data_IF_706778347405
#
_entry.id   IF_706778347405
#
_cell.length_a   1.000
_cell.length_b   1.000
_cell.length_c   1.000
_cell.angle_alpha   90.00
_cell.angle_beta   90.00
_cell.angle_gamma   90.00
#
_symmetry.space_group_name_H-M   'P 1'
#
loop_
_entity.id
_entity.type
_entity.pdbx_description
1 polymer ?
#
# COMPACT_ATOMS: atom_id res chain seq x y z
N UNK A 1 -51.92 -4.93 -15.56
CA UNK A 1 -51.63 -3.67 -15.46
C UNK A 1 -50.17 -2.96 -15.55
N UNK A 2 -49.35 -2.56 -16.83
CA UNK A 2 -48.33 -2.20 -16.57
C UNK A 2 -47.57 -0.68 -15.93
N UNK A 3 -46.86 -1.05 -15.16
CA UNK A 3 -46.57 0.26 -13.95
C UNK A 3 -45.28 0.41 -14.78
N UNK A 4 -44.93 1.71 -15.16
CA UNK A 4 -43.22 2.43 -15.13
C UNK A 4 -43.17 3.35 -14.04
N UNK A 5 -42.11 2.50 -13.51
CA UNK A 5 -41.15 3.09 -12.66
C UNK A 5 -40.18 4.20 -13.48
N UNK A 6 -40.39 5.97 -12.48
CA UNK A 6 -38.72 6.46 -13.20
C UNK A 6 -38.76 7.47 -12.13
N UNK A 7 -38.15 8.48 -12.19
CA UNK A 7 -37.60 9.41 -11.28
C UNK A 7 -36.29 9.54 -10.34
N UNK A 8 -35.85 8.20 -9.79
CA UNK A 8 -34.83 7.73 -9.09
C UNK A 8 -33.84 7.33 -9.69
N UNK A 9 -32.83 6.85 -9.81
CA UNK A 9 -31.80 5.74 -10.41
C UNK A 9 -32.36 4.06 -10.07
N UNK A 10 -31.74 3.32 -10.85
CA UNK A 10 -32.74 2.13 -11.09
C UNK A 10 -32.35 1.46 -9.22
N UNK A 11 -30.87 1.51 -9.56
CA UNK A 11 -30.72 1.26 -7.97
C UNK A 11 -31.47 1.78 -6.55
N UNK A 12 -31.55 3.27 -6.89
CA UNK A 12 -32.70 3.74 -5.41
C UNK A 12 -33.70 3.57 -5.69
N UNK A 13 -34.35 3.16 -7.07
CA UNK A 13 -36.06 2.71 -7.00
C UNK A 13 -36.06 1.31 -6.47
N UNK A 14 -34.58 0.35 -6.73
CA UNK A 14 -35.21 -1.03 -6.52
C UNK A 14 -34.58 -1.10 -4.63
N UNK A 15 -33.86 -0.12 -4.13
CA UNK A 15 -33.94 -0.19 -2.86
C UNK A 15 -35.11 0.20 -1.67
N UNK A 16 -35.94 1.17 -2.70
CA UNK A 16 -37.11 1.66 -1.92
C UNK A 16 -38.01 0.74 -1.63
N UNK A 17 -38.32 -0.33 -3.15
CA UNK A 17 -39.34 -1.10 -3.56
C UNK A 17 -39.21 -2.70 -3.17
N UNK A 18 -37.48 -3.15 -2.70
CA UNK A 18 -37.16 -4.16 -2.05
C UNK A 18 -37.04 -5.25 -3.65
N UNK A 19 -37.07 -6.63 -2.98
CA UNK A 19 -36.58 -7.38 -3.86
C UNK A 19 -38.60 -7.75 -4.61
N UNK A 20 -39.39 -7.28 -3.95
CA UNK A 20 -40.66 -7.00 -4.60
C UNK A 20 -41.00 -6.32 -6.21
N UNK A 21 -39.49 -5.71 -6.32
CA UNK A 21 -39.44 -5.21 -8.01
C UNK A 21 -39.26 -6.65 -8.91
N UNK A 22 -38.09 -7.47 -8.82
CA UNK A 22 -37.75 -8.57 -9.64
C UNK A 22 -38.66 -9.73 -9.97
N UNK A 23 -39.55 -9.96 -9.27
CA UNK A 23 -40.09 -11.61 -9.55
C UNK A 23 -41.25 -12.38 -9.63
N UNK A 24 -42.55 -10.96 -9.76
CA UNK A 24 -43.62 -11.59 -9.84
C UNK A 24 -44.50 -10.28 -10.87
N UNK A 25 -44.08 -8.64 -10.65
CA UNK A 25 -44.79 -7.83 -10.99
C UNK A 25 -44.32 -6.68 -12.66
N UNK A 26 -45.37 -6.97 -13.25
CA UNK A 26 -45.60 -5.57 -14.66
C UNK A 26 -44.93 -4.22 -14.36
N UNK A 27 -43.88 -4.32 -13.67
CA UNK A 27 -43.21 -3.15 -13.14
C UNK A 27 -42.02 -2.77 -14.60
N UNK A 28 -41.85 -1.76 -14.83
CA UNK A 28 -40.68 -1.65 -16.11
C UNK A 28 -40.04 -0.43 -15.61
N UNK A 29 -38.48 -0.16 -14.99
CA UNK A 29 -38.13 0.99 -14.62
C UNK A 29 -37.33 1.73 -16.04
N UNK A 30 -37.91 3.05 -16.37
CA UNK A 30 -37.12 3.74 -17.15
C UNK A 30 -36.45 4.97 -16.55
N UNK A 31 -34.84 5.62 -17.50
CA UNK A 31 -34.68 6.42 -16.88
C UNK A 31 -35.57 7.92 -16.76
N UNK A 32 -35.19 8.88 -16.51
CA UNK A 32 -35.87 9.73 -16.13
C UNK A 32 -36.41 10.56 -17.62
N UNK A 33 -34.89 10.74 -17.93
CA UNK A 33 -34.80 11.55 -19.50
C UNK A 33 -35.23 10.73 -20.69
N UNK A 34 -36.07 9.23 -20.55
CA UNK A 34 -36.71 8.47 -21.67
C UNK A 34 -38.10 8.80 -21.27
N UNK A 35 -38.21 9.02 -19.69
CA UNK A 35 -39.81 8.86 -19.42
C UNK A 35 -40.45 10.18 -19.90
N UNK A 36 -39.31 11.39 -19.83
CA UNK A 36 -39.97 13.22 -20.39
C UNK A 36 -39.78 12.76 -21.86
N UNK A 37 -39.31 12.33 -22.35
CA UNK A 37 -39.19 12.25 -23.95
C UNK A 37 -40.14 10.92 -25.05
N UNK A 38 -40.13 10.25 -24.30
CA UNK A 38 -41.24 9.19 -25.34
C UNK A 38 -42.79 9.11 -24.54
N UNK A 39 -43.34 10.36 -23.87
CA UNK A 39 -44.51 10.72 -23.06
C UNK A 39 -45.48 10.76 -24.56
N UNK A 40 -45.43 10.48 -25.67
CA UNK A 40 -46.54 10.54 -26.26
C UNK A 40 -48.25 9.85 -26.14
N UNK A 41 -49.06 10.56 -25.34
CA UNK A 41 -50.18 10.00 -25.34
C UNK A 41 -50.98 9.36 -26.31
N UNK A 42 -50.59 9.31 -27.43
CA UNK A 42 -51.39 9.12 -28.56
C UNK A 42 -50.90 7.33 -28.82
N UNK A 43 -50.29 6.64 -28.48
CA UNK A 43 -49.84 5.56 -29.03
C UNK A 43 -49.89 4.01 -28.37
N UNK A 44 -50.92 4.43 -27.03
CA UNK A 44 -50.20 3.10 -26.37
C UNK A 44 -51.81 2.66 -25.65
N UNK A 45 -52.17 1.95 -26.27
CA UNK A 45 -53.85 1.14 -26.01
C UNK A 45 -53.94 0.26 -24.59
N UNK A 46 -52.82 0.32 -23.72
CA UNK A 46 -52.91 -0.16 -22.39
C UNK A 46 -52.56 0.63 -21.29
N UNK A 47 -53.76 0.70 -20.65
CA UNK A 47 -53.91 1.49 -19.50
C UNK A 47 -52.42 1.75 -18.51
N UNK A 48 -51.85 1.76 -18.78
CA UNK A 48 -50.28 2.38 -18.29
C UNK A 48 -50.26 3.81 -17.05
N UNK A 49 -50.02 3.23 -15.73
CA UNK A 49 -49.74 3.84 -14.66
C UNK A 49 -48.48 4.15 -14.31
N UNK A 50 -47.74 5.45 -14.39
CA UNK A 50 -46.58 6.12 -14.73
C UNK A 50 -46.38 6.63 -12.81
N UNK A 51 -45.58 5.66 -12.50
CA UNK A 51 -44.96 5.87 -10.98
C UNK A 51 -43.71 6.79 -10.98
N UNK A 52 -43.56 8.20 -10.58
CA UNK A 52 -42.75 9.04 -10.31
C UNK A 52 -42.13 9.05 -9.28
N UNK A 53 -41.06 8.65 -8.70
CA UNK A 53 -40.53 8.63 -7.06
C UNK A 53 -39.59 9.96 -7.33
N UNK A 54 -39.41 10.60 -6.61
CA UNK A 54 -38.57 11.81 -6.29
C UNK A 54 -38.08 11.57 -4.72
N UNK A 55 -37.06 12.59 -4.17
CA UNK A 55 -36.59 13.14 -3.02
C UNK A 55 -36.19 13.92 -2.91
N UNK A 56 -36.23 14.84 -1.77
CA UNK A 56 -35.83 15.71 -1.30
C UNK A 56 -34.44 15.85 -1.51
N UNK A 57 -33.66 17.08 -2.31
CA UNK A 57 -32.17 17.51 -2.64
C UNK A 57 -31.65 18.09 -0.88
N UNK A 58 -32.14 17.96 0.15
CA UNK A 58 -31.21 17.75 0.93
C UNK A 58 -31.27 16.15 1.70
N UNK A 59 -31.98 15.69 1.74
CA UNK A 59 -32.08 13.89 2.59
C UNK A 59 -31.52 13.16 1.48
N UNK A 60 -31.07 13.45 0.27
CA UNK A 60 -29.58 12.70 -0.91
C UNK A 60 -28.67 13.45 -0.22
N UNK A 61 -28.12 14.59 0.18
CA UNK A 61 -26.90 15.09 0.57
C UNK A 61 -26.25 14.91 1.92
N UNK A 62 -27.30 14.40 2.53
CA UNK A 62 -27.17 13.93 3.52
C UNK A 62 -26.89 12.14 3.96
N UNK A 63 -27.42 11.54 2.87
CA UNK A 63 -26.67 10.60 2.28
C UNK A 63 -25.12 10.44 2.45
N UNK A 64 -24.83 11.75 1.60
CA UNK A 64 -23.26 11.50 1.61
C UNK A 64 -22.76 10.87 -0.11
N UNK A 65 -23.52 10.37 -0.56
CA UNK A 65 -23.36 9.74 -1.93
C UNK A 65 -22.96 10.12 -3.53
N UNK A 66 -23.63 11.41 -3.39
CA UNK A 66 -23.30 12.30 -4.57
C UNK A 66 -21.71 13.02 -5.05
N UNK A 67 -20.99 12.43 -5.62
CA UNK A 67 -19.81 12.99 -6.10
C UNK A 67 -20.03 14.13 -6.60
N UNK A 68 -20.66 14.66 -7.69
CA UNK A 68 -20.95 15.98 -7.98
C UNK A 68 -22.33 16.77 -7.47
N UNK A 69 -22.26 17.43 -6.65
CA UNK A 69 -23.28 17.75 -6.03
C UNK A 69 -23.94 18.71 -6.90
N UNK A 70 -23.23 20.03 -7.37
CA UNK A 70 -23.51 20.71 -8.38
C UNK A 70 -24.53 20.46 -9.56
N UNK A 71 -23.80 19.37 -10.09
CA UNK A 71 -24.21 18.72 -11.84
C UNK A 71 -25.57 18.10 -10.88
N UNK A 72 -25.26 17.39 -10.47
CA UNK A 72 -26.62 16.18 -9.38
C UNK A 72 -27.86 17.47 -8.98
N UNK A 73 -27.53 18.39 -8.02
CA UNK A 73 -28.79 19.66 -8.10
C UNK A 73 -29.02 19.84 -9.40
N UNK A 74 -28.39 20.10 -10.52
CA UNK A 74 -29.34 21.01 -11.24
C UNK A 74 -30.03 19.89 -12.58
N UNK A 75 -29.56 18.41 -12.97
CA UNK A 75 -30.44 17.68 -13.00
C UNK A 75 -31.58 17.36 -12.62
N UNK A 76 -31.86 17.28 -11.09
CA UNK A 76 -32.81 17.04 -9.93
C UNK A 76 -33.79 18.23 -10.39
N UNK A 77 -33.27 19.33 -10.59
CA UNK A 77 -34.43 20.86 -11.14
C UNK A 77 -35.00 20.32 -12.69
N UNK A 78 -33.83 19.93 -13.26
CA UNK A 78 -34.45 19.84 -14.70
C UNK A 78 -35.56 18.65 -14.44
N UNK A 79 -35.32 17.65 -14.11
CA UNK A 79 -35.93 16.61 -13.87
C UNK A 79 -36.99 16.37 -13.23
N UNK A 80 -36.99 17.31 -11.92
CA UNK A 80 -38.54 17.77 -11.43
C UNK A 80 -39.42 18.68 -12.54
N UNK A 81 -38.97 19.29 -12.74
CA UNK A 81 -39.46 20.75 -13.54
C UNK A 81 -40.49 19.89 -14.81
N UNK A 82 -39.25 19.37 -15.35
CA UNK A 82 -40.15 18.19 -16.49
C UNK A 82 -41.26 17.01 -16.19
N UNK A 83 -41.21 16.99 -15.19
CA UNK A 83 -42.25 15.92 -14.49
C UNK A 83 -43.57 16.52 -14.26
N UNK A 84 -43.36 17.81 -13.57
CA UNK A 84 -44.69 18.64 -13.30
C UNK A 84 -44.87 19.39 -14.78
N UNK A 85 -44.44 19.49 -15.68
CA UNK A 85 -45.46 20.14 -16.58
C UNK A 85 -46.06 18.59 -17.38
N UNK A 86 -45.39 17.24 -17.44
CA UNK A 86 -46.01 16.07 -17.98
C UNK A 86 -46.82 15.39 -17.13
N UNK A 87 -47.15 16.09 -15.72
CA UNK A 87 -48.31 16.17 -14.80
C UNK A 87 -49.26 16.66 -15.45
N UNK A 88 -48.94 18.05 -15.98
CA UNK A 88 -50.28 18.69 -16.49
C UNK A 88 -51.12 17.92 -17.69
N UNK A 89 -50.41 16.97 -18.29
CA UNK A 89 -50.49 15.65 -19.85
C UNK A 89 -51.11 14.87 -19.35
N UNK A 90 -50.85 14.14 -18.33
CA UNK A 90 -51.06 12.86 -17.58
C UNK A 90 -52.06 12.88 -16.84
N UNK A 91 -52.24 13.83 -16.38
CA UNK A 91 -53.25 13.92 -15.11
C UNK A 91 -53.10 13.06 -13.93
N UNK A 92 -53.92 12.24 -13.88
CA UNK A 92 -54.33 11.03 -12.93
C UNK A 92 -53.34 9.86 -13.49
N UNK A 93 -53.03 9.90 -14.29
CA UNK A 93 -52.14 8.54 -15.14
C UNK A 93 -50.53 9.10 -14.34
N UNK A 94 -50.37 9.63 -14.00
CA UNK A 94 -49.01 10.21 -13.31
C UNK A 94 -48.91 10.07 -11.40
N UNK A 95 -48.47 9.37 -10.85
CA UNK A 95 -48.38 9.30 -9.42
C UNK A 95 -47.02 9.77 -8.99
N UNK A 96 -46.88 11.02 -8.17
CA UNK A 96 -45.85 11.48 -7.52
C UNK A 96 -45.92 11.09 -6.32
N UNK A 97 -44.40 10.57 -5.89
CA UNK A 97 -44.43 9.81 -4.67
C UNK A 97 -42.79 10.11 -4.64
N UNK A 98 -42.98 10.94 -2.76
CA UNK A 98 -42.04 10.90 -2.06
C UNK A 98 -41.95 9.88 -1.55
N UNK A 99 -40.07 9.89 -2.01
CA UNK A 99 -40.20 8.35 -1.23
C UNK A 99 -39.81 8.45 0.60
N UNK A 100 -38.92 9.10 0.75
CA UNK A 100 -38.81 9.41 2.67
C UNK A 100 -40.13 9.49 3.18
N UNK A 101 -41.41 9.60 2.59
CA UNK A 101 -42.38 10.05 3.52
C UNK A 101 -43.98 9.02 3.15
N UNK A 102 -43.59 8.32 1.33
CA UNK A 102 -44.51 7.12 1.43
C UNK A 102 -43.88 5.39 1.84
N UNK A 103 -44.08 5.06 2.22
CA UNK A 103 -44.02 3.51 3.08
C UNK A 103 -43.78 2.63 1.44
N UNK A 104 -43.48 1.86 0.87
CA UNK A 104 -43.60 0.95 -0.10
C UNK A 104 -44.42 0.17 -0.09
N UNK A 105 -45.25 -0.24 1.29
CA UNK A 105 -46.26 -1.15 1.34
C UNK A 105 -47.81 -0.34 0.90
N UNK A 106 -47.76 1.13 1.22
CA UNK A 106 -48.83 2.07 0.64
C UNK A 106 -48.75 1.88 -0.53
N UNK A 107 -47.80 2.49 -1.16
CA UNK A 107 -47.83 2.35 -2.88
C UNK A 107 -48.11 1.17 -3.31
N UNK A 108 -47.64 -0.19 -3.09
CA UNK A 108 -48.39 -0.90 -3.44
C UNK A 108 -49.60 -1.70 -3.44
N UNK A 109 -50.25 -1.00 -1.85
CA UNK A 109 -51.38 -1.12 -2.09
C UNK A 109 -51.92 -0.45 -2.74
N UNK A 110 -51.93 0.82 -2.83
CA UNK A 110 -52.33 2.08 -4.35
C UNK A 110 -52.55 1.70 -5.43
N UNK A 111 -51.46 0.64 -5.75
CA UNK A 111 -51.16 -0.04 -6.77
C UNK A 111 -52.26 -1.05 -7.23
N UNK A 112 -52.87 -2.13 -6.01
CA UNK A 112 -53.74 -3.04 -6.07
C UNK A 112 -52.63 -4.21 -6.15
N UNK A 113 -51.26 -4.21 -5.41
CA UNK A 113 -50.17 -5.20 -5.66
C UNK A 113 -50.04 -5.70 -4.14
N UNK A 114 -49.42 -6.73 -3.91
CA UNK A 114 -48.98 -7.65 -2.90
C UNK A 114 -47.53 -6.95 -2.13
N UNK A 115 -47.54 -6.09 -1.45
CA UNK A 115 -46.25 -5.87 -0.78
C UNK A 115 -45.28 -7.45 0.21
N UNK A 116 -44.34 -8.02 -0.12
CA UNK A 116 -43.58 -9.29 0.46
C UNK A 116 -42.61 -9.03 1.59
N UNK A 117 -42.22 -7.78 1.32
CA UNK A 117 -40.93 -7.50 2.24
C UNK A 117 -40.97 -7.12 3.52
N UNK A 118 -40.18 -6.69 4.32
CA UNK A 118 -39.97 -5.61 5.65
C UNK A 118 -40.49 -4.72 5.28
N UNK A 119 -41.41 -4.05 6.24
CA UNK A 119 -41.22 -2.33 6.53
C UNK A 119 -40.03 -2.04 6.37
N UNK A 120 -39.47 -1.06 5.58
CA UNK A 120 -38.82 0.25 5.71
C UNK A 120 -39.07 1.03 6.22
N UNK A 121 -38.04 0.98 7.77
CA UNK A 121 -38.49 2.37 8.68
C UNK A 121 -38.05 3.66 7.39
N UNK A 122 -38.94 4.83 7.61
CA UNK A 122 -38.37 5.61 7.25
C UNK A 122 -37.90 6.50 8.20
N UNK A 123 -36.44 7.16 8.08
CA UNK A 123 -35.45 8.11 8.97
C UNK A 123 -35.68 8.91 8.73
N UNK A 124 -36.00 9.89 9.90
CA UNK A 124 -35.86 11.26 10.01
C UNK A 124 -34.07 11.61 10.28
N UNK A 125 -33.72 11.97 9.52
CA UNK A 125 -32.47 12.42 9.22
C UNK A 125 -32.30 13.85 10.09
N UNK A 126 -31.37 14.21 11.28
CA UNK A 126 -31.13 15.11 12.02
C UNK A 126 -30.47 16.16 11.31
N UNK A 127 -29.46 15.91 9.75
CA UNK A 127 -28.99 16.11 9.30
C UNK A 127 -29.50 17.28 7.97
N UNK A 128 -30.40 15.98 7.65
CA UNK A 128 -31.29 16.56 6.80
C UNK A 128 -32.24 17.80 7.22
N UNK A 129 -32.79 17.77 8.34
CA UNK A 129 -33.88 18.59 8.97
C UNK A 129 -32.90 19.60 8.64
N UNK A 130 -31.53 19.89 9.57
CA UNK A 130 -30.51 21.20 9.27
C UNK A 130 -30.11 21.37 7.59
N UNK A 131 -29.82 21.05 6.59
CA UNK A 131 -29.91 20.66 5.56
C UNK A 131 -30.64 21.35 4.61
N UNK A 132 -32.23 20.98 4.93
CA UNK A 132 -33.02 22.39 4.15
C UNK A 132 -33.59 23.70 4.84
N UNK A 133 -32.89 23.60 6.19
CA UNK A 133 -32.65 24.83 6.34
C UNK A 133 -32.00 25.81 6.23
N UNK A 134 -30.86 25.15 5.78
CA UNK A 134 -29.86 26.08 5.14
C UNK A 134 -30.50 26.40 3.36
N UNK A 135 -31.01 25.16 2.71
CA UNK A 135 -31.89 25.61 0.96
C UNK A 135 -32.96 26.52 1.34
N UNK A 136 -33.33 26.68 2.06
CA UNK A 136 -34.69 27.44 2.55
C UNK A 136 -34.14 28.84 2.61
N UNK A 137 -32.80 29.62 2.89
CA UNK A 137 -31.97 30.36 3.06
C UNK A 137 -31.19 30.79 1.40
N UNK A 138 -30.31 29.97 1.19
CA UNK A 138 -29.23 30.00 0.03
C UNK A 138 -30.08 29.03 -1.34
N UNK A 139 -30.71 28.70 -1.59
CA UNK A 139 -31.49 28.15 -2.96
C UNK A 139 -33.09 28.00 -2.97
N UNK A 140 -33.56 28.85 -2.65
CA UNK A 140 -35.20 29.32 -2.17
C UNK A 140 -36.22 28.66 -3.74
N UNK A 141 -35.40 29.04 -4.82
CA UNK A 141 -36.01 28.14 -6.45
C UNK A 141 -36.11 26.84 -5.83
N UNK A 142 -34.97 26.00 -5.44
CA UNK A 142 -35.00 24.15 -5.27
C UNK A 142 -36.30 23.91 -4.17
N UNK A 143 -36.36 24.79 -3.39
CA UNK A 143 -37.34 24.97 -1.79
C UNK A 143 -38.84 25.12 -3.00
N UNK A 144 -39.15 25.99 -3.55
CA UNK A 144 -40.22 26.21 -4.34
C UNK A 144 -40.74 24.70 -5.25
N UNK A 145 -39.58 24.66 -6.16
CA UNK A 145 -39.67 23.23 -7.06
C UNK A 145 -40.27 22.40 -5.88
N UNK A 146 -39.70 21.98 -4.59
CA UNK A 146 -39.83 21.07 -3.85
C UNK A 146 -41.67 20.65 -3.34
N UNK A 147 -41.86 22.14 -3.12
CA UNK A 147 -43.22 22.33 -2.38
C UNK A 147 -44.26 22.18 -3.73
N UNK A 148 -43.65 22.56 -5.25
CA UNK A 148 -44.69 22.29 -5.68
C UNK A 148 -44.91 20.63 -6.25
N UNK A 149 -43.63 20.14 -5.60
CA UNK A 149 -43.93 18.77 -6.05
C UNK A 149 -44.64 18.17 -4.78
N UNK A 150 -44.58 18.35 -3.68
CA UNK A 150 -45.32 17.87 -2.69
C UNK A 150 -46.84 18.87 -2.53
N UNK A 151 -47.37 19.29 -3.13
CA UNK A 151 -48.55 20.12 -3.68
C UNK A 151 -49.21 19.12 -4.52
N UNK A 152 -48.12 18.35 -5.35
CA UNK A 152 -48.47 17.74 -6.18
C UNK A 152 -48.50 16.04 -5.97
N UNK A 153 -48.23 15.52 -4.83
CA UNK A 153 -47.31 14.20 -4.23
C UNK A 153 -48.80 13.51 -4.32
N UNK A 154 -48.94 12.03 -4.19
CA UNK A 154 -49.82 11.38 -3.38
C UNK A 154 -49.20 11.17 -2.02
N UNK A 155 -50.02 11.62 -1.08
CA UNK A 155 -49.57 10.81 0.36
C UNK A 155 -50.82 10.15 1.01
N UNK A 156 -50.71 8.88 1.53
CA UNK A 156 -51.33 8.29 1.93
C UNK A 156 -51.81 8.31 3.11
N UNK A 157 -51.10 8.98 4.12
CA UNK A 157 -51.78 9.63 5.64
C UNK A 157 -50.39 10.80 5.43
N UNK A 158 -50.91 11.79 5.75
CA UNK A 158 -50.24 12.85 5.84
C UNK A 158 -50.76 14.31 4.72
N UNK A 159 -49.79 15.31 5.49
CA UNK A 159 -50.14 16.76 4.61
C UNK A 159 -48.66 17.11 3.87
N UNK A 160 -48.65 17.30 2.67
CA UNK A 160 -47.50 17.85 1.77
C UNK A 160 -46.47 18.88 3.25
N UNK A 161 -45.43 18.72 3.04
CA UNK A 161 -43.88 19.16 3.63
C UNK A 161 -44.04 20.12 3.14
N UNK A 162 -44.19 21.25 3.50
CA UNK A 162 -43.66 22.76 3.13
C UNK A 162 -43.01 23.58 4.64
N UNK A 163 -42.55 24.94 4.39
CA UNK A 163 -41.80 25.25 5.04
C UNK A 163 -42.88 25.46 6.45
N UNK A 164 -43.55 25.52 6.54
CA UNK A 164 -44.62 26.24 7.82
C UNK A 164 -44.35 25.25 8.73
N UNK A 165 -44.70 23.55 7.73
CA UNK A 165 -44.90 22.76 9.04
C UNK A 165 -43.53 21.70 9.14
N UNK A 166 -42.46 22.18 8.89
CA UNK A 166 -41.30 21.07 9.01
C UNK A 166 -40.50 21.10 10.48
N UNK A 167 -40.46 20.10 11.20
CA UNK A 167 -39.19 19.91 11.79
C UNK A 167 -38.44 21.08 12.03
N UNK A 168 -38.10 21.88 13.46
CA UNK A 168 -36.95 22.57 13.40
C UNK A 168 -35.61 22.18 13.55
N UNK A 169 -34.68 22.82 13.28
CA UNK A 169 -33.38 22.14 12.80
C UNK A 169 -33.00 21.74 14.48
N UNK A 170 -32.20 20.64 14.53
CA UNK A 170 -32.47 20.36 15.84
C UNK A 170 -30.64 20.72 16.27
N UNK A 171 -29.81 20.42 17.65
CA UNK A 171 -28.49 21.01 17.82
C UNK A 171 -27.55 19.83 17.26
N UNK A 172 -27.48 18.45 17.48
CA UNK A 172 -27.11 17.25 16.80
C UNK A 172 -27.23 17.64 15.31
N UNK A 173 -28.63 17.50 14.62
CA UNK A 173 -27.53 17.48 12.73
C UNK A 173 -26.96 19.22 12.89
N UNK A 174 -26.89 19.98 13.80
CA UNK A 174 -26.26 20.73 13.68
C UNK A 174 -24.37 21.10 13.69
N UNK A 175 -24.53 19.70 14.88
CA UNK A 175 -23.16 19.42 15.44
C UNK A 175 -22.53 18.30 14.14
N UNK A 176 -23.15 17.43 13.47
CA UNK A 176 -23.55 16.59 12.10
C UNK A 176 -22.85 17.44 11.02
N UNK A 177 -23.43 18.33 11.01
CA UNK A 177 -23.07 19.60 9.61
C UNK A 177 -21.74 19.97 10.13
N UNK A 178 -21.37 20.38 11.35
CA UNK A 178 -19.99 21.27 11.62
C UNK A 178 -19.04 20.01 11.48
N UNK A 179 -19.40 18.62 11.90
CA UNK A 179 -18.26 17.75 12.01
C UNK A 179 -17.89 17.35 10.15
N UNK A 180 -18.92 17.44 9.43
CA UNK A 180 -18.84 17.18 8.09
C UNK A 180 -18.08 18.66 7.46
N UNK A 181 -18.50 19.57 7.73
CA UNK A 181 -17.43 20.43 7.18
C UNK A 181 -15.66 20.26 7.93
N UNK A 182 -16.19 19.89 8.61
CA UNK A 182 -14.34 19.63 9.90
C UNK A 182 -13.55 18.84 8.90
N UNK A 183 -14.67 18.06 8.84
CA UNK A 183 -13.87 16.48 7.55
C UNK A 183 -13.47 16.45 6.84
N UNK A 184 -14.46 17.62 5.57
CA UNK A 184 -14.19 18.05 4.44
C UNK A 184 -13.05 19.06 4.44
N UNK A 185 -12.76 19.96 5.24
CA UNK A 185 -11.24 20.79 5.31
C UNK A 185 -10.66 20.10 5.58
N UNK A 186 -10.44 18.51 6.27
CA UNK A 186 -9.38 18.12 6.79
C UNK A 186 -8.63 16.94 5.42
N UNK A 187 -9.31 16.64 4.82
CA UNK A 187 -9.55 15.74 3.28
C UNK A 187 -8.47 16.15 2.42
N UNK A 188 -7.80 17.46 2.33
CA UNK A 188 -6.75 17.99 1.88
C UNK A 188 -5.93 17.46 2.19
N UNK A 189 -5.11 17.97 3.39
CA UNK A 189 -4.45 17.06 4.39
C UNK A 189 -4.00 15.75 4.52
N UNK A 190 -5.18 14.80 4.71
CA UNK A 190 -5.38 13.61 4.69
C UNK A 190 -4.76 12.98 3.37
N UNK A 191 -4.93 13.50 2.08
CA UNK A 191 -5.00 13.23 1.02
C UNK A 191 -3.41 13.27 0.60
N UNK A 192 -2.93 14.42 1.23
CA UNK A 192 -1.50 15.23 1.11
C UNK A 192 -0.59 13.96 2.00
N UNK A 193 -1.26 13.44 2.86
CA UNK A 193 -0.46 12.44 3.95
C UNK A 193 -0.06 10.99 3.59
N UNK A 194 -1.78 10.90 2.81
CA UNK A 194 -1.71 9.48 2.41
C UNK A 194 -0.80 9.30 0.64
N UNK A 195 -0.54 10.68 -0.18
CA UNK A 195 0.54 10.71 -0.98
C UNK A 195 1.86 10.74 -0.59
N UNK A 196 2.25 11.46 0.92
CA UNK A 196 3.63 11.81 1.08
C UNK A 196 3.52 9.85 1.75
N UNK A 197 3.33 9.06 2.06
CA UNK A 197 3.19 7.52 2.66
C UNK A 197 3.01 6.89 1.53
N UNK A 198 2.40 7.10 0.08
CA UNK A 198 2.70 6.71 -1.21
C UNK A 198 4.21 6.77 -1.52
N UNK A 199 4.88 8.08 -1.21
CA UNK A 199 6.17 8.05 -1.73
C UNK A 199 6.96 7.40 -1.14
N UNK A 200 6.96 7.32 0.41
CA UNK A 200 7.60 6.73 1.18
C UNK A 200 8.07 5.11 0.93
N UNK A 201 6.55 4.55 0.67
CA UNK A 201 6.36 3.16 0.60
C UNK A 201 7.10 3.00 -0.78
N UNK A 202 6.97 4.01 -2.10
CA UNK A 202 7.49 3.41 -3.22
C UNK A 202 9.26 4.17 -2.68
N UNK A 203 9.52 4.32 -2.45
CA UNK A 203 11.40 4.70 -1.74
C UNK A 203 11.77 3.36 -1.25
N UNK A 204 10.96 2.80 -0.04
CA UNK A 204 11.47 1.54 0.86
C UNK A 204 11.63 0.66 -0.42
N UNK A 205 10.38 0.24 -1.67
CA UNK A 205 10.49 -0.52 -2.35
C UNK A 205 11.18 -0.78 -3.46
N UNK A 206 12.01 0.66 -3.58
CA UNK A 206 13.34 0.47 -4.77
C UNK A 206 14.23 0.29 -3.60
N UNK A 207 14.24 0.81 -2.72
CA UNK A 207 15.79 0.63 -1.59
C UNK A 207 15.49 -1.13 -1.34
N UNK A 208 14.40 -1.94 -1.31
CA UNK A 208 14.49 -3.67 -1.17
C UNK A 208 14.74 -4.00 -2.28
N UNK A 209 14.66 -3.59 -2.98
CA UNK A 209 14.81 -3.97 -4.81
C UNK A 209 16.50 -3.87 -5.19
N UNK A 210 16.90 -2.65 -4.79
CA UNK A 210 18.75 -2.44 -4.77
C UNK A 210 19.18 -3.23 -4.09
N UNK A 211 18.19 -3.53 -2.52
CA UNK A 211 19.21 -4.52 -1.58
C UNK A 211 19.18 -6.16 -1.75
N UNK A 212 18.13 -6.47 -2.96
CA UNK A 212 17.68 -7.67 -3.41
C UNK A 212 19.13 -7.85 -4.33
N UNK A 213 19.03 -7.41 -5.07
CA UNK A 213 20.14 -7.25 -6.22
C UNK A 213 21.73 -7.39 -5.97
N UNK A 214 21.68 -6.51 -5.22
CA UNK A 214 22.97 -6.71 -4.54
C UNK A 214 23.25 -7.80 -3.63
N UNK A 215 22.82 -8.47 -3.20
CA UNK A 215 22.65 -10.04 -2.68
C UNK A 215 22.34 -10.51 -3.93
N UNK A 216 21.74 -10.88 -4.84
CA UNK A 216 21.93 -11.65 -6.07
C UNK A 216 23.43 -11.86 -6.41
N UNK A 217 23.97 -10.30 -6.76
CA UNK A 217 25.08 -10.29 -7.59
C UNK A 217 25.78 -11.12 -6.10
N UNK A 218 26.33 -10.58 -4.88
CA UNK A 218 27.00 -11.27 -4.23
C UNK A 218 27.05 -12.39 -4.46
N UNK A 219 25.74 -13.30 -4.56
CA UNK A 219 25.55 -14.92 -4.29
C UNK A 219 26.07 -15.00 -6.06
N UNK A 220 25.81 -14.80 -7.27
CA UNK A 220 26.69 -14.91 -8.12
C UNK A 220 28.29 -14.65 -8.09
N UNK A 221 28.55 -14.20 -7.73
CA UNK A 221 30.17 -13.65 -7.63
C UNK A 221 30.64 -14.80 -6.40
N UNK A 222 29.88 -15.19 -5.43
CA UNK A 222 30.22 -15.95 -4.22
C UNK A 222 29.98 -17.59 -5.01
N UNK A 223 29.08 -17.88 -6.39
CA UNK A 223 29.08 -18.60 -7.18
C UNK A 223 30.23 -19.12 -8.60
N UNK A 224 30.87 -18.37 -8.51
CA UNK A 224 32.58 -18.16 -9.30
C UNK A 224 33.41 -17.97 -9.13
N UNK A 225 33.39 -17.51 -7.68
CA UNK A 225 34.85 -18.20 -6.61
C UNK A 225 34.99 -18.79 -6.50
N UNK A 226 34.15 -19.66 -6.28
CA UNK A 226 33.85 -21.29 -5.56
C UNK A 226 34.76 -22.51 -6.63
N UNK A 227 34.09 -22.13 -7.44
CA UNK A 227 34.69 -23.14 -8.71
C UNK A 227 36.12 -22.67 -9.06
N UNK A 228 36.59 -21.24 -8.78
CA UNK A 228 37.71 -21.00 -9.35
C UNK A 228 38.61 -21.33 -8.09
N UNK A 229 38.49 -21.45 -6.82
CA UNK A 229 39.05 -21.89 -5.48
C UNK A 229 39.43 -23.46 -5.19
N UNK A 230 38.36 -23.84 -5.91
CA UNK A 230 38.57 -25.55 -5.69
C UNK A 230 39.79 -25.89 -6.98
N UNK A 231 39.66 -25.12 -8.42
CA UNK A 231 40.31 -25.54 -9.59
C UNK A 231 41.77 -24.95 -8.96
N UNK A 232 41.94 -23.72 -8.39
CA UNK A 232 43.09 -23.69 -7.61
C UNK A 232 43.84 -24.52 -6.76
N UNK A 233 43.09 -25.14 -5.80
CA UNK A 233 43.15 -26.18 -4.95
C UNK A 233 44.38 -27.29 -5.37
N UNK A 234 43.12 -27.59 -6.44
CA UNK A 234 43.07 -28.68 -6.95
C UNK A 234 44.62 -29.08 -8.11
N UNK A 235 44.97 -27.72 -8.66
CA UNK A 235 46.22 -27.55 -9.35
C UNK A 235 47.11 -27.07 -8.65
N UNK A 236 47.13 -26.81 -7.26
CA UNK A 236 47.96 -27.20 -6.13
C UNK A 236 48.84 -28.19 -5.57
N UNK A 237 47.55 -29.25 -5.77
CA UNK A 237 47.44 -30.82 -5.40
C UNK A 237 48.69 -31.39 -6.28
N UNK A 238 48.20 -31.09 -7.57
CA UNK A 238 48.71 -31.64 -8.69
C UNK A 238 50.33 -31.23 -8.89
N UNK A 239 50.69 -29.92 -8.18
CA UNK A 239 51.68 -29.75 -8.51
C UNK A 239 52.51 -30.04 -7.15
N UNK A 240 52.24 -30.22 -6.55
CA UNK A 240 52.73 -31.12 -4.73
C UNK A 240 53.17 -32.42 -5.50
N UNK A 241 52.10 -33.08 -6.18
CA UNK A 241 52.65 -34.59 -6.49
C UNK A 241 53.68 -34.61 -7.27
N UNK A 242 53.56 -33.52 -8.39
CA UNK A 242 54.72 -33.82 -9.56
C UNK A 242 56.07 -33.36 -8.65
N UNK A 243 56.04 -32.49 -7.63
CA UNK A 243 57.25 -32.33 -6.86
C UNK A 243 57.77 -33.02 -6.26
N UNK A 244 56.63 -34.13 -5.57
CA UNK A 244 57.33 -35.30 -5.24
C UNK A 244 57.98 -36.21 -5.64
N UNK A 245 57.19 -36.42 -7.43
CA UNK A 245 57.88 -37.65 -8.29
C UNK A 245 59.35 -37.05 -8.59
N UNK A 246 59.82 -35.58 -8.61
CA UNK A 246 60.68 -35.05 -9.29
C UNK A 246 61.93 -35.36 -8.09
N UNK A 247 61.34 -35.22 -6.58
CA UNK A 247 62.33 -35.62 -5.30
C UNK A 247 62.86 -37.12 -5.52
N UNK A 248 61.43 -38.08 -6.06
CA UNK A 248 62.04 -39.08 -5.85
C UNK A 248 62.62 -39.60 -6.91
N UNK A 249 62.90 -39.04 -8.48
CA UNK A 249 63.56 -39.12 -9.48
C UNK A 249 64.77 -38.81 -8.97
N UNK A 250 65.00 -37.77 -8.76
CA UNK A 250 66.34 -37.11 -7.97
C UNK A 250 66.74 -37.78 -7.39
N UNK A 251 66.45 -38.30 -5.90
CA UNK A 251 66.96 -39.36 -4.80
C UNK A 251 67.25 -40.62 -5.92
N UNK A 252 66.77 -41.09 -6.85
CA UNK A 252 67.13 -42.59 -7.50
C UNK A 252 68.18 -42.48 -8.52
N UNK A 253 68.42 -40.93 -8.83
CA UNK A 253 69.54 -40.71 -9.39
C UNK A 253 70.83 -40.10 -8.77
N UNK A 254 70.89 -39.41 -7.48
CA UNK A 254 72.15 -39.55 -6.20
C UNK A 254 72.23 -40.69 -6.16
N UNK A 255 71.29 -41.94 -6.06
CA UNK A 255 71.63 -43.14 -5.63
C UNK A 255 72.34 -43.89 -6.50
N UNK A 256 71.84 -43.68 -7.99
CA UNK A 256 72.92 -44.18 -9.03
C UNK A 256 74.18 -43.78 -9.26
N UNK A 257 74.20 -42.55 -9.03
CA UNK A 257 75.39 -41.53 -9.14
C UNK A 257 76.66 -41.72 -8.07
N UNK A 258 76.06 -42.07 -7.00
CA UNK A 258 77.09 -43.04 -6.08
C UNK A 258 77.44 -44.38 -6.20
N UNK A 259 76.44 -45.54 -6.60
CA UNK A 259 76.46 -46.76 -7.14
C UNK A 259 77.48 -46.64 -8.14
N UNK A 260 77.36 -45.71 -8.88
CA UNK A 260 79.02 -45.40 -10.34
C UNK A 260 79.66 -44.98 -9.85
N UNK A 261 79.47 -44.01 -8.82
CA UNK A 261 81.22 -43.57 -8.29
C UNK A 261 82.01 -44.30 -7.50
N UNK A 262 81.09 -45.51 -6.76
CA UNK A 262 81.44 -46.28 -5.59
C UNK A 262 82.20 -47.92 -6.86
N UNK A 263 81.36 -47.98 -8.31
CA UNK A 263 82.00 -48.94 -9.17
C UNK A 263 83.13 -48.34 -9.39
N UNK A 264 83.13 -47.35 -10.16
CA UNK A 264 84.52 -46.40 -10.42
C UNK A 264 85.77 -46.15 -9.40
N UNK A 265 85.36 -46.14 -8.40
CA UNK A 265 86.28 -46.06 -7.13
C UNK A 265 86.99 -47.94 -7.02
N UNK A 266 86.40 -48.85 -7.46
CA UNK A 266 86.40 -50.36 -7.56
C UNK A 266 87.04 -50.69 -8.84
N UNK A 267 86.79 -49.98 -9.88
CA UNK A 267 87.69 -50.38 -10.93
C UNK A 267 88.69 -49.70 -11.08
N UNK A 268 88.73 -48.06 -10.64
CA UNK A 268 90.23 -47.44 -10.09
C UNK A 268 91.15 -48.19 -9.35
N UNK A 269 90.75 -49.06 -8.32
CA UNK A 269 91.69 -49.80 -7.71
C UNK A 269 92.04 -51.17 -8.01
N UNK A 270 90.80 -51.73 -8.94
CA UNK A 270 91.46 -52.50 -10.26
C UNK A 270 92.17 -52.33 -11.04
N UNK A 271 92.33 -51.13 -11.86
CA UNK A 271 93.32 -50.44 -12.59
C UNK A 271 94.57 -50.21 -11.51
N UNK A 272 94.61 -49.84 -10.69
CA UNK A 272 96.13 -49.82 -9.91
C UNK A 272 97.06 -51.00 -9.81
N UNK A 273 96.11 -51.86 -9.82
CA UNK A 273 96.91 -53.43 -9.86
C UNK A 273 96.98 -53.79 -10.95
N UNK A 274 97.14 -52.92 -12.29
CA UNK A 274 97.64 -53.61 -13.42
C UNK A 274 98.18 -52.13 -14.79
N UNK A 275 98.83 -51.67 -13.66
CA UNK A 275 99.76 -50.81 -15.04
C UNK A 275 100.02 -51.42 -15.73
N UNK A 276 100.35 -51.13 -17.59
CA UNK A 276 100.86 -51.18 -18.49
C UNK A 276 100.01 -49.74 -19.36
N UNK A 277 100.01 -48.74 -19.86
CA UNK A 277 99.91 -47.99 -20.68
C UNK A 277 99.26 -46.48 -20.30
N UNK A 278 100.33 -45.42 -20.93
CA UNK A 278 99.32 -44.45 -20.94
C UNK A 278 99.04 -44.04 -22.47
N UNK A 279 97.40 -43.62 -22.45
CA UNK A 279 96.87 -43.15 -23.49
C UNK A 279 95.22 -42.64 -23.24
N UNK A 280 94.84 -43.38 -22.22
CA UNK A 280 92.92 -42.87 -22.46
C UNK A 280 92.60 -41.57 -21.32
N UNK A 281 93.47 -41.10 -20.25
CA UNK A 281 93.68 -39.85 -19.96
C UNK A 281 93.27 -38.89 -20.22
N UNK A 282 92.90 -38.55 -21.14
CA UNK A 282 92.88 -37.36 -22.27
C UNK A 282 91.24 -37.31 -22.79
N UNK A 283 90.57 -38.70 -22.66
CA UNK A 283 89.45 -38.81 -23.57
C UNK A 283 88.68 -38.36 -22.03
N UNK A 284 89.08 -39.48 -20.57
CA UNK A 284 88.67 -39.33 -20.19
C UNK A 284 88.43 -37.90 -19.23
N UNK A 285 89.49 -36.87 -19.38
CA UNK A 285 89.19 -35.68 -18.78
C UNK A 285 88.60 -35.13 -19.90
N UNK A 286 87.96 -34.91 -21.20
CA UNK A 286 86.96 -34.52 -21.87
C UNK A 286 86.10 -35.11 -21.66
N UNK A 287 85.52 -36.07 -21.59
CA UNK A 287 84.20 -36.35 -20.75
C UNK A 287 84.03 -36.05 -19.13
N UNK A 288 84.98 -36.24 -18.24
CA UNK A 288 84.40 -35.34 -17.22
C UNK A 288 84.40 -33.44 -17.49
N UNK A 289 85.12 -33.21 -18.13
CA UNK A 289 84.48 -31.46 -18.58
C UNK A 289 83.17 -31.51 -19.22
N UNK A 290 82.91 -32.89 -20.16
CA UNK A 290 81.86 -32.64 -20.59
C UNK A 290 80.42 -32.88 -19.60
N UNK A 291 80.72 -33.37 -18.53
CA UNK A 291 79.80 -33.96 -17.09
C UNK A 291 80.09 -32.53 -16.90
N UNK A 292 80.91 -31.84 -16.10
CA UNK A 292 80.86 -30.62 -15.37
C UNK A 292 79.70 -29.81 -16.29
N UNK A 293 80.44 -29.53 -17.41
CA UNK A 293 79.04 -28.36 -18.13
C UNK A 293 77.78 -28.76 -18.10
N UNK A 294 77.18 -29.91 -18.38
CA UNK A 294 76.11 -30.47 -17.68
C UNK A 294 75.51 -30.64 -16.67
N UNK A 295 76.39 -30.63 -15.90
CA UNK A 295 76.14 -30.42 -14.32
C UNK A 295 75.52 -28.84 -14.20
N UNK A 296 76.35 -28.11 -14.99
CA UNK A 296 76.56 -26.77 -14.30
C UNK A 296 75.19 -25.89 -15.11
N UNK A 297 74.63 -26.84 -16.50
CA UNK A 297 73.53 -26.17 -17.31
C UNK A 297 72.32 -26.46 -16.49
N UNK A 298 72.03 -28.11 -15.68
CA UNK A 298 71.53 -28.17 -14.67
C UNK A 298 71.29 -27.72 -13.50
N UNK A 299 72.19 -27.20 -12.81
CA UNK A 299 71.96 -26.23 -11.61
C UNK A 299 71.76 -24.79 -12.48
N UNK A 300 72.10 -24.36 -13.13
CA UNK A 300 71.70 -23.23 -13.39
C UNK A 300 69.98 -23.25 -14.01
N UNK A 301 69.62 -24.06 -14.70
CA UNK A 301 68.30 -24.42 -15.01
C UNK A 301 67.54 -24.28 -13.23
N UNK A 302 67.73 -24.92 -12.37
CA UNK A 302 66.84 -25.43 -11.13
C UNK A 302 67.65 -23.92 -10.35
N UNK A 303 68.41 -23.20 -10.63
CA UNK A 303 68.21 -21.92 -10.34
C UNK A 303 67.25 -20.80 -10.57
N UNK A 304 67.13 -20.77 -11.99
CA UNK A 304 66.37 -19.92 -12.60
C UNK A 304 64.99 -20.55 -12.11
N UNK A 305 64.54 -21.60 -12.01
CA UNK A 305 62.88 -22.56 -11.41
C UNK A 305 62.65 -21.70 -10.32
N UNK A 306 63.60 -22.10 -8.72
CA UNK A 306 63.39 -21.67 -8.25
C UNK A 306 63.65 -20.32 -7.68
N UNK A 307 63.78 -19.74 -8.70
CA UNK A 307 63.75 -18.14 -8.62
C UNK A 307 62.34 -17.88 -8.80
N UNK A 308 62.03 -18.40 -9.79
CA UNK A 308 60.23 -18.48 -10.49
C UNK A 308 59.68 -18.81 -9.15
N UNK A 309 60.07 -19.77 -9.03
CA UNK A 309 59.21 -19.97 -7.56
C UNK A 309 58.99 -18.86 -6.76
N UNK A 310 60.15 -18.02 -6.30
CA UNK A 310 59.92 -17.88 -5.50
C UNK A 310 59.52 -16.17 -5.15
N UNK A 311 59.42 -15.79 -6.63
CA UNK A 311 58.73 -14.10 -7.09
C UNK A 311 57.00 -14.93 -7.47
N UNK A 312 56.53 -16.34 -7.45
CA UNK A 312 55.33 -16.42 -7.32
C UNK A 312 54.58 -16.50 -5.72
N UNK A 313 55.56 -16.86 -4.80
CA UNK A 313 55.69 -16.65 -3.16
C UNK A 313 55.20 -15.68 -3.10
N UNK A 314 56.27 -14.79 -3.24
CA UNK A 314 55.93 -13.43 -3.11
C UNK A 314 54.61 -12.47 -3.81
N UNK A 315 54.30 -13.23 -4.85
CA UNK A 315 53.06 -12.43 -5.07
C UNK A 315 52.08 -12.79 -4.80
N UNK A 316 51.64 -14.32 -4.16
CA UNK A 316 50.61 -14.69 -3.60
C UNK A 316 50.59 -14.27 -1.90
N UNK A 317 51.55 -14.37 -1.49
CA UNK A 317 51.91 -13.39 0.03
C UNK A 317 51.09 -12.20 0.09
N UNK A 318 51.66 -11.30 -1.09
CA UNK A 318 50.97 -9.93 -1.27
C UNK A 318 49.25 -9.86 -1.33
N UNK A 319 49.00 -10.81 -2.19
CA UNK A 319 47.81 -11.11 -2.70
C UNK A 319 46.88 -11.65 -1.27
N UNK A 320 47.61 -12.46 -0.54
CA UNK A 320 46.73 -13.40 0.81
C UNK A 320 46.66 -11.67 1.69
N UNK A 321 47.55 -10.68 1.74
CA UNK A 321 48.09 -9.61 2.72
C UNK A 321 46.96 -8.27 2.20
N UNK A 322 46.86 -8.19 1.14
CA UNK A 322 45.74 -7.26 0.53
C UNK A 322 44.38 -7.85 0.82
N UNK A 323 43.90 -9.17 0.91
CA UNK A 323 42.72 -9.67 1.14
C UNK A 323 42.52 -9.50 2.62
N UNK A 324 43.23 -9.76 3.54
CA UNK A 324 43.35 -9.18 5.07
C UNK A 324 42.95 -8.66 4.66
N UNK A 325 43.73 -7.59 4.72
CA UNK A 325 43.49 -5.97 4.57
C UNK A 325 41.76 -5.59 4.22
N UNK A 326 41.66 -6.05 3.30
CA UNK A 326 40.54 -5.69 2.92
C UNK A 326 39.00 -6.49 3.38
N UNK A 327 38.90 -7.48 4.32
CA UNK A 327 38.61 -8.42 4.99
C UNK A 327 38.61 -7.13 6.17
N UNK A 328 39.67 -6.60 7.13
CA UNK A 328 39.40 -5.92 8.08
C UNK A 328 38.68 -4.52 7.81
N UNK A 329 39.27 -4.02 6.96
CA UNK A 329 37.85 -3.20 6.22
C UNK A 329 36.63 -3.15 6.21
N UNK A 330 36.04 -4.07 5.36
CA UNK A 330 35.13 -4.75 5.24
C UNK A 330 34.41 -4.79 6.85
N UNK A 331 34.72 -4.89 8.24
CA UNK A 331 34.74 -5.52 9.28
C UNK A 331 34.16 -4.02 10.23
N UNK A 332 35.34 -3.37 9.52
CA UNK A 332 35.27 -1.84 10.10
C UNK A 332 34.04 -1.28 10.16
N UNK A 333 33.48 -1.07 8.70
CA UNK A 333 32.36 -0.58 8.12
C UNK A 333 31.10 -1.13 8.67
N UNK A 334 31.09 -2.51 8.70
CA UNK A 334 29.52 -3.68 9.42
C UNK A 334 30.15 -2.88 10.78
N UNK A 335 30.84 -2.87 11.56
CA UNK A 335 30.86 -2.40 12.90
C UNK A 335 30.04 -1.15 12.89
N UNK A 336 30.67 -0.31 12.15
CA UNK A 336 30.11 1.56 12.32
C UNK A 336 28.96 1.22 11.80
N UNK A 337 28.10 0.52 10.59
CA UNK A 337 26.93 0.11 10.25
C UNK A 337 25.81 -0.24 11.58
N UNK A 338 26.30 -0.96 12.29
CA UNK A 338 25.80 -1.88 13.32
C UNK A 338 25.36 -0.46 14.58
N UNK A 339 26.60 0.04 14.31
CA UNK A 339 26.62 1.58 15.55
C UNK A 339 25.21 2.59 15.32
N UNK A 340 25.40 3.09 13.98
CA UNK A 340 24.12 3.96 13.30
C UNK A 340 23.03 2.83 13.43
N UNK A 341 23.21 1.90 13.28
CA UNK A 341 21.80 1.37 13.30
C UNK A 341 20.67 1.39 14.97
N UNK A 342 21.36 1.25 15.97
CA UNK A 342 21.63 1.62 17.29
C UNK A 342 20.91 3.01 17.68
N UNK A 343 22.22 3.80 17.19
CA UNK A 343 21.74 4.97 17.39
C UNK A 343 20.18 5.38 17.06
N UNK A 344 19.88 5.26 15.38
CA UNK A 344 18.57 5.28 14.73
C UNK A 344 17.47 4.78 15.59
N UNK A 345 17.85 3.40 16.41
CA UNK A 345 17.24 3.05 17.19
C UNK A 345 16.17 3.56 18.38
N UNK A 346 17.38 4.15 19.23
CA UNK A 346 17.70 4.77 20.32
C UNK A 346 16.99 6.12 19.97
N UNK A 347 17.21 6.36 19.10
CA UNK A 347 16.03 8.02 18.47
C UNK A 347 15.05 7.57 18.41
N UNK A 348 14.34 6.36 17.77
CA UNK A 348 13.33 5.66 17.70
C UNK A 348 12.22 5.95 18.61
N UNK A 349 13.07 5.35 19.71
CA UNK A 349 12.58 4.75 21.09
C UNK A 349 11.87 6.07 21.50
N UNK A 350 12.90 7.21 21.89
CA UNK A 350 12.82 8.35 22.26
C UNK A 350 11.66 9.31 21.62
N UNK A 351 11.46 9.19 20.33
CA UNK A 351 10.35 10.24 19.60
C UNK A 351 9.48 9.58 19.93
N UNK A 352 8.99 8.29 19.98
CA UNK A 352 7.58 6.98 20.28
C UNK A 352 7.25 7.31 21.91
N UNK A 353 8.21 7.19 22.91
CA UNK A 353 8.14 8.12 24.13
C UNK A 353 7.68 9.57 24.20
N UNK A 354 8.22 9.96 23.64
CA UNK A 354 7.68 11.64 23.75
C UNK A 354 6.40 11.83 22.68
N UNK A 355 5.90 11.18 21.81
CA UNK A 355 4.51 10.89 21.01
C UNK A 355 3.33 10.79 21.87
N UNK A 356 3.95 9.51 23.06
CA UNK A 356 3.06 9.42 23.81
C UNK A 356 2.68 10.49 25.14
N UNK A 357 4.16 10.70 25.73
CA UNK A 357 3.31 11.81 26.67
C UNK A 357 2.23 12.92 25.91
N UNK A 358 2.69 13.48 24.40
CA UNK A 358 1.75 14.40 24.32
C UNK A 358 0.55 13.94 24.11
N UNK A 359 0.17 12.73 23.92
CA UNK A 359 -0.95 12.55 23.80
C UNK A 359 -2.08 12.06 25.08
N UNK A 360 -1.14 11.98 26.54
CA UNK A 360 -1.29 11.73 27.42
C UNK A 360 -1.47 13.20 28.19
N UNK A 361 -1.06 13.77 27.91
CA UNK A 361 -1.38 15.57 27.85
C UNK A 361 -2.34 15.97 27.39
N UNK A 362 -2.95 15.71 26.02
CA UNK A 362 -4.02 16.00 25.12
C UNK A 362 -5.32 15.62 26.03
N UNK A 363 -5.24 14.05 25.99
CA UNK A 363 -6.34 13.23 26.51
C UNK A 363 -6.74 14.17 28.56
N UNK A 364 -5.61 14.69 28.96
CA UNK A 364 -6.16 15.20 30.33
C UNK A 364 -6.60 16.42 29.86
N UNK A 365 -6.01 16.93 29.31
CA UNK A 365 -6.77 18.70 28.72
C UNK A 365 -8.47 17.73 28.20
N UNK A 366 -8.60 17.34 27.66
CA UNK A 366 -9.61 16.92 26.86
C UNK A 366 -10.74 16.56 28.46
N UNK A 367 -9.91 15.84 29.20
CA UNK A 367 -11.02 15.08 30.43
C UNK A 367 -11.13 16.49 31.36
N UNK A 368 -9.76 17.57 31.62
CA UNK A 368 -10.20 18.65 32.30
C UNK A 368 -11.46 19.58 31.53
N UNK A 369 -11.23 20.19 30.35
CA UNK A 369 -11.75 20.87 29.75
C UNK A 369 -13.57 20.17 29.45
N UNK A 370 -13.66 19.05 29.75
CA UNK A 370 -15.03 17.87 29.85
C UNK A 370 -15.91 18.60 31.24
N UNK A 371 -14.77 18.32 32.20
CA UNK A 371 -15.10 19.10 33.40
C UNK A 371 -15.39 20.39 34.24
N UNK A 372 -14.88 21.38 33.17
CA UNK A 372 -14.99 22.84 33.23
C UNK A 372 -16.30 22.76 32.00
N UNK A 373 -16.58 22.39 31.15
CA UNK A 373 -17.99 22.31 30.70
C UNK A 373 -19.54 21.96 31.58
N UNK A 374 -18.83 20.63 32.02
CA UNK A 374 -20.10 20.02 33.34
C UNK A 374 -20.57 20.73 34.64
N UNK A 375 -19.35 21.46 34.76
CA UNK A 375 -19.63 22.10 36.25
C UNK A 375 -20.04 23.74 36.22
N UNK A 376 -20.05 24.00 34.40
CA UNK A 376 -20.47 25.38 34.25
C UNK A 376 -22.14 24.62 33.75
N UNK A 377 -22.43 23.71 33.25
CA UNK A 377 -23.93 23.37 32.93
C UNK A 377 -24.57 23.16 34.20
N UNK A 378 -23.67 22.98 35.31
CA UNK A 378 -24.58 22.79 36.82
C UNK A 378 -24.67 23.81 37.49
N UNK A 379 -23.81 25.03 37.00
CA UNK A 379 -23.85 26.13 37.61
C UNK A 379 -24.88 27.08 36.89
N UNK A 380 -25.36 27.04 35.79
CA UNK A 380 -26.04 27.72 34.82
C UNK A 380 -27.46 27.29 35.48
N UNK A 381 -27.43 25.47 36.02
CA UNK A 381 -29.08 25.31 36.37
C UNK A 381 -29.04 25.88 37.65
N UNK A 382 -28.35 26.09 38.37
CA UNK A 382 -28.40 26.92 39.74
C UNK A 382 -28.73 28.31 39.98
N UNK A 383 -27.93 29.06 38.97
CA UNK A 383 -28.29 30.24 38.36
C UNK A 383 -29.82 30.77 37.94
N UNK A 384 -30.57 29.82 37.11
CA UNK A 384 -31.59 29.48 36.84
C UNK A 384 -33.00 29.42 37.83
N UNK A 385 -32.65 28.52 38.68
CA UNK A 385 -33.70 28.67 40.19
C UNK A 385 -33.14 29.47 40.79
N UNK A 386 -32.19 29.82 41.03
CA UNK A 386 -31.83 31.18 41.75
C UNK A 386 -33.25 32.10 41.38
N UNK A 387 -32.64 32.82 39.97
CA UNK A 387 -34.02 33.72 39.23
C UNK A 387 -34.70 33.69 39.33
N UNK A 388 -35.62 32.14 38.98
CA UNK A 388 -36.71 31.83 39.03
C UNK A 388 -37.38 32.02 40.51
N UNK A 389 -36.65 32.02 41.75
CA UNK A 389 -36.92 32.15 43.13
C UNK A 389 -37.06 33.40 43.17
N UNK A 390 -36.36 34.17 43.13
CA UNK A 390 -36.12 35.98 42.65
C UNK A 390 -37.40 36.12 42.33
N UNK A 391 -37.46 35.71 40.90
CA UNK A 391 -38.94 36.30 40.50
C UNK A 391 -40.04 36.14 40.99
N UNK A 392 -40.18 34.96 41.61
CA UNK A 392 -41.51 34.90 42.37
C UNK A 392 -41.43 35.85 44.04
N UNK A 393 -40.27 35.83 44.54
CA UNK A 393 -40.74 36.73 45.87
C UNK A 393 -40.57 38.31 45.16
N UNK A 394 -40.18 38.78 44.21
CA UNK A 394 -39.82 40.12 43.86
C UNK A 394 -41.86 40.17 43.35
N UNK A 395 -42.41 39.28 42.87
CA UNK A 395 -44.20 38.62 42.78
C UNK A 395 -44.90 38.90 43.80
N UNK A 396 -44.01 39.06 45.14
CA UNK A 396 -45.12 38.61 46.04
C UNK A 396 -45.01 39.85 47.58
N UNK A 397 -43.98 40.31 46.75
CA UNK A 397 -43.74 41.89 47.36
C UNK A 397 -44.52 42.91 46.97
#
# INVERSE_FOLDING_TARGET
MQTLLSGLSEQASRAYAGASLDDTFSFQWKPAAQLTVDSDPANETVARHVVWLYRAPWNWLADGTTVDVTAALQQWQTEQRAVLQLRRTLRQRLILVNIDRVTPQALFERLGLAYNDQPVQLFSDPLAATLAGVFEQMAPEIWNLYEALEAAAWLPNGEPEFRSNRPLPTTTGLIELLDLIHAGRQLPNAQLQLHERERAITSLRRETEQARSAEQSRHDERGQVLPQLHRAQQALADREAESQLLRDQHSSLQQQLAQALADKQQATQAMRAASVGPKPLAEENELLLAQLHNVQEELEKRHLEGQGFNDKYAKLKKELDQALAAQKQSEMDLAGATANAQTLGEENELLLSQLHLVQEELENYYLANREILAAMDQSNHTLHRARKVISRVAANV
#
